data_IF_034003982210
#
_entry.id   IF_034003982210
#
_cell.length_a   1.000
_cell.length_b   1.000
_cell.length_c   1.000
_cell.angle_alpha   90.00
_cell.angle_beta   90.00
_cell.angle_gamma   90.00
#
_symmetry.space_group_name_H-M   'P 1'
#
loop_
_entity.id
_entity.type
_entity.pdbx_description
1 polymer ?
#
# COMPACT_ATOMS: atom_id res chain seq x y z
N UNK A 1 6.75 11.80 8.47
CA UNK A 1 6.08 11.57 6.99
C UNK A 1 5.00 11.99 6.86
N UNK A 2 4.80 13.07 6.39
CA UNK A 2 3.34 13.74 5.90
C UNK A 2 2.70 13.03 5.01
N UNK A 3 1.34 12.14 5.52
CA UNK A 3 0.47 11.60 4.29
C UNK A 3 -0.28 12.35 3.24
N UNK A 4 0.50 12.63 2.17
CA UNK A 4 0.38 13.01 1.17
C UNK A 4 -0.82 12.18 0.43
N UNK A 5 -1.53 12.97 -0.56
CA UNK A 5 -2.66 12.30 -1.30
C UNK A 5 -1.90 12.34 -2.51
N UNK A 6 -0.91 10.36 -3.25
CA UNK A 6 -0.69 10.49 -4.36
C UNK A 6 -2.26 10.01 -4.87
N UNK A 7 -1.83 10.07 -6.32
CA UNK A 7 -2.87 9.82 -6.94
C UNK A 7 -2.52 8.46 -7.82
N UNK A 8 -3.53 7.44 -7.99
CA UNK A 8 -3.21 5.69 -9.31
C UNK A 8 -2.24 5.55 -9.66
N UNK A 9 -2.30 6.91 -10.37
CA UNK A 9 -1.44 6.92 -11.75
C UNK A 9 0.09 7.22 -11.20
N UNK A 10 0.39 7.90 -10.21
CA UNK A 10 2.04 7.85 -9.79
C UNK A 10 2.36 6.80 -9.03
N UNK A 11 1.52 6.06 -8.25
CA UNK A 11 1.99 4.47 -7.75
C UNK A 11 1.79 3.64 -8.71
N UNK A 12 0.87 3.59 -9.64
CA UNK A 12 1.09 2.42 -11.20
C UNK A 12 2.59 2.54 -11.11
N UNK A 13 3.05 4.28 -12.09
CA UNK A 13 4.63 4.75 -12.68
C UNK A 13 5.39 4.26 -11.77
N UNK A 14 5.26 4.36 -10.45
CA UNK A 14 6.10 4.23 -9.26
C UNK A 14 6.69 2.79 -9.24
N UNK A 15 5.82 2.03 -9.17
CA UNK A 15 5.74 0.05 -9.74
C UNK A 15 6.19 -0.17 -11.12
N UNK A 16 6.00 0.60 -11.95
CA UNK A 16 6.70 0.02 -13.32
C UNK A 16 7.84 0.66 -13.37
N UNK A 17 8.14 1.74 -12.51
CA UNK A 17 9.66 2.59 -12.81
C UNK A 17 10.77 0.69 -12.24
N UNK A 18 10.00 0.21 -10.95
CA UNK A 18 10.47 -0.74 -10.26
C UNK A 18 11.23 -1.92 -10.70
N UNK A 19 9.71 -2.07 -11.41
CA UNK A 19 9.91 -3.34 -12.37
C UNK A 19 10.80 -3.10 -13.39
N UNK A 20 10.90 -2.33 -14.24
CA UNK A 20 12.34 -1.81 -15.16
C UNK A 20 13.28 -1.14 -14.80
N UNK A 21 13.92 -1.87 -13.57
CA UNK A 21 14.92 -2.14 -12.78
C UNK A 21 15.12 -0.46 -12.44
N UNK A 22 14.67 0.43 -11.51
CA UNK A 22 15.34 1.40 -11.17
C UNK A 22 15.04 1.44 -10.07
N UNK A 23 16.18 2.16 -9.48
CA UNK A 23 16.01 1.73 -7.87
C UNK A 23 15.45 2.50 -6.71
N UNK A 24 15.06 1.30 -6.21
CA UNK A 24 13.97 1.77 -5.09
C UNK A 24 14.36 2.99 -4.19
N UNK A 25 15.31 3.47 -4.02
CA UNK A 25 15.67 4.54 -3.32
C UNK A 25 15.32 5.85 -3.87
N UNK A 26 15.95 6.07 -5.12
CA UNK A 26 15.59 7.31 -5.90
C UNK A 26 14.42 7.48 -6.50
N UNK A 27 13.50 6.20 -6.84
CA UNK A 27 12.28 6.56 -6.83
C UNK A 27 11.28 6.87 -5.76
N UNK A 28 12.04 6.30 -4.44
CA UNK A 28 10.92 6.93 -3.19
C UNK A 28 11.46 8.19 -2.81
N UNK A 29 12.70 8.88 -3.31
CA UNK A 29 13.24 10.28 -3.41
C UNK A 29 11.83 11.22 -4.40
N UNK A 30 11.99 11.32 -5.70
CA UNK A 30 11.58 11.47 -6.49
C UNK A 30 10.29 11.46 -6.16
N UNK A 31 9.40 10.79 -5.91
CA UNK A 31 7.89 10.77 -5.40
C UNK A 31 7.86 11.41 -3.93
N UNK A 32 8.53 11.62 -3.59
CA UNK A 32 8.63 11.65 -1.42
C UNK A 32 7.72 10.60 -0.88
N UNK A 33 7.99 9.42 -0.95
CA UNK A 33 7.08 8.21 -0.46
C UNK A 33 8.25 7.63 -0.01
N UNK A 34 8.17 6.88 1.07
CA UNK A 34 8.62 5.71 1.57
C UNK A 34 8.37 4.05 1.04
N UNK A 35 9.89 3.41 1.09
CA UNK A 35 9.46 2.14 0.73
C UNK A 35 8.63 1.43 1.18
N UNK A 36 8.24 1.22 2.73
CA UNK A 36 6.61 1.07 3.27
C UNK A 36 5.65 1.03 2.11
N UNK A 37 5.30 2.54 1.69
CA UNK A 37 4.30 3.01 0.66
C UNK A 37 4.21 1.79 -0.27
N UNK A 38 5.33 1.83 -1.30
CA UNK A 38 5.65 0.87 -2.62
C UNK A 38 5.41 -0.55 -1.68
N UNK A 39 5.71 -0.58 -1.01
CA UNK A 39 5.77 -2.00 -0.36
C UNK A 39 3.60 -2.27 -0.04
N UNK A 40 3.23 -1.57 0.06
CA UNK A 40 1.64 -1.11 0.42
C UNK A 40 1.24 -1.37 -0.84
N UNK A 41 1.50 -0.94 -1.95
CA UNK A 41 0.69 -0.83 -3.08
C UNK A 41 1.04 -2.10 -4.09
N UNK A 42 2.54 -2.34 -3.80
CA UNK A 42 2.46 -4.05 -4.23
C UNK A 42 2.10 -5.32 -3.82
N UNK A 43 1.72 -4.98 -2.42
CA UNK A 43 0.86 -6.01 -1.63
C UNK A 43 -0.85 -5.90 -2.21
N UNK A 44 -0.98 -4.67 -2.34
CA UNK A 44 -2.73 -4.54 -3.03
C UNK A 44 -2.64 -4.82 -4.09
N UNK A 45 -1.62 -4.38 -5.10
CA UNK A 45 -2.25 -5.28 -6.49
C UNK A 45 -1.74 -6.83 -6.57
N UNK A 46 -0.78 -7.33 -5.92
CA UNK A 46 -0.76 -8.68 -5.54
C UNK A 46 -2.49 -9.57 -5.07
N UNK A 47 -2.72 -8.82 -3.97
CA UNK A 47 -3.91 -9.15 -3.70
C UNK A 47 -5.24 -9.03 -4.37
N UNK A 48 -5.71 -7.68 -5.02
CA UNK A 48 -6.74 -6.80 -5.31
C UNK A 48 -6.66 -6.48 -7.19
N UNK A 49 -5.19 -6.79 -8.09
CA UNK A 49 -5.60 -6.18 -8.99
C UNK A 49 -5.12 -4.63 -9.56
N UNK A 50 -5.55 -4.02 -8.13
CA UNK A 50 -4.84 -2.63 -8.10
C UNK A 50 -4.23 -1.97 -6.94
N UNK A 51 -3.56 -0.96 -7.46
CA UNK A 51 -2.48 -0.80 -6.29
C UNK A 51 -3.60 0.11 -5.48
N UNK A 52 -4.81 0.91 -5.26
CA UNK A 52 -5.63 1.22 -4.35
C UNK A 52 -6.80 -0.14 -4.08
N UNK A 53 -6.37 -0.62 -2.93
CA UNK A 53 -7.28 -1.48 -2.20
C UNK A 53 -8.93 -1.44 -2.24
N UNK A 54 -9.38 -2.12 -2.66
CA UNK A 54 -11.69 -1.90 -2.42
C UNK A 54 -11.84 -1.23 -1.49
N UNK A 55 -12.67 -0.63 -1.36
CA UNK A 55 -13.20 -0.06 0.28
C UNK A 55 -13.60 -0.79 0.74
N UNK A 56 -13.29 -1.39 1.96
CA UNK A 56 -14.18 -2.37 2.93
C UNK A 56 -14.56 -1.47 3.72
N UNK A 57 -15.92 -1.90 3.63
CA UNK A 57 -17.23 -0.76 4.64
C UNK A 57 -17.33 -1.11 6.13
N UNK A 58 -16.57 -2.18 6.51
CA UNK A 58 -16.15 -3.00 7.75
C UNK A 58 -14.84 -2.09 8.41
N UNK A 59 -14.18 -0.99 8.30
CA UNK A 59 -12.87 -0.74 8.80
C UNK A 59 -13.59 -0.03 10.04
N UNK A 60 -13.91 -0.55 11.18
CA UNK A 60 -14.09 0.21 12.06
C UNK A 60 -13.21 -0.65 13.35
N UNK A 61 -13.08 0.18 15.07
CA UNK A 61 -12.88 -0.94 16.08
C UNK A 61 -14.10 -1.54 16.18
N UNK A 62 -14.15 -2.83 16.70
CA UNK A 62 -15.53 -3.14 16.84
C UNK A 62 -15.59 -2.69 18.47
N UNK A 63 -16.81 -2.06 18.58
CA UNK A 63 -17.41 -1.42 19.76
C UNK A 63 -17.70 -2.90 21.16
N UNK A 64 -17.19 -4.03 20.74
CA UNK A 64 -17.06 -5.10 22.08
C UNK A 64 -15.96 -6.27 21.43
N UNK A 65 -14.90 -5.91 22.38
CA UNK A 65 -13.65 -6.88 22.01
C UNK A 65 -14.48 -8.16 22.82
N UNK A 66 -14.73 -9.04 21.96
CA UNK A 66 -14.43 -10.42 22.63
C UNK A 66 -12.58 -10.86 21.65
N UNK A 67 -12.12 -10.84 22.40
CA UNK A 67 -10.68 -10.90 22.17
C UNK A 67 -10.73 -12.34 21.52
N UNK A 68 -10.10 -12.96 20.63
CA UNK A 68 -9.68 -13.82 20.01
C UNK A 68 -7.86 -14.14 19.80
N UNK A 69 -7.44 -14.80 20.22
CA UNK A 69 -5.68 -14.81 19.82
C UNK A 69 -5.55 -15.82 18.56
N UNK A 70 -6.26 -16.60 17.82
CA UNK A 70 -6.19 -17.51 16.58
C UNK A 70 -6.47 -16.90 15.35
N UNK A 71 -6.49 -15.37 15.10
CA UNK A 71 -6.58 -14.76 13.85
C UNK A 71 -4.92 -14.70 13.49
N UNK A 72 -4.76 -15.58 12.86
CA UNK A 72 -3.11 -15.53 11.85
C UNK A 72 -3.67 -14.60 10.78
N UNK A 73 -2.77 -13.76 10.37
CA UNK A 73 -2.57 -12.92 9.35
C UNK A 73 -2.21 -13.49 8.49
N UNK A 74 -3.59 -13.97 6.89
CA UNK A 74 -2.95 -14.45 5.82
C UNK A 74 -2.93 -12.70 5.25
#
# INVERSE_FOLDING_TARGET
MVNRHISEDFKVRALWLLDNGYMTEEVCDILGVSQRSIGCWRANVRNYGSVIPPHVPLQGRPRGSQWNPNRVCT
#
